data_IF_817675403212
#
_entry.id   IF_817675403212
#
_cell.length_a   1.000
_cell.length_b   1.000
_cell.length_c   1.000
_cell.angle_alpha   90.00
_cell.angle_beta   90.00
_cell.angle_gamma   90.00
#
_symmetry.space_group_name_H-M   'P 1'
#
loop_
_entity.id
_entity.type
_entity.pdbx_description
1 polymer ?
#
# COMPACT_ATOMS: atom_id res chain seq x y z
N UNK A 1 -2.43 -4.45 14.98
CA UNK A 1 -2.78 -3.63 13.71
C UNK A 1 -3.20 -2.29 14.79
N UNK A 2 -2.61 -1.31 14.18
CA UNK A 2 -2.63 0.21 15.13
C UNK A 2 -3.64 1.18 14.13
N UNK A 3 -4.10 1.88 15.12
CA UNK A 3 -5.53 2.60 14.41
C UNK A 3 -5.86 4.20 14.71
N UNK A 4 -6.48 4.63 13.97
CA UNK A 4 -6.74 6.19 14.81
C UNK A 4 -7.74 5.73 16.40
N UNK A 5 -8.83 5.01 16.42
CA UNK A 5 -9.80 4.48 17.51
C UNK A 5 -8.64 4.43 18.47
N UNK A 6 -7.49 3.78 18.68
CA UNK A 6 -6.54 3.62 19.98
C UNK A 6 -6.39 5.18 20.83
N UNK A 7 -5.90 4.70 21.78
CA UNK A 7 -5.54 5.75 22.63
C UNK A 7 -4.04 6.16 22.57
N UNK A 8 -3.66 7.25 22.24
CA UNK A 8 -2.48 7.81 22.25
C UNK A 8 -1.38 6.70 23.05
N UNK A 9 -1.59 6.05 23.96
CA UNK A 9 -0.84 5.77 25.26
C UNK A 9 -0.91 3.78 24.58
N UNK A 10 -1.68 3.29 24.17
CA UNK A 10 -1.60 2.09 23.26
C UNK A 10 -1.12 2.05 22.03
N UNK A 11 -1.00 3.22 20.98
CA UNK A 11 -0.41 3.02 20.28
C UNK A 11 1.32 3.91 20.25
N UNK A 12 1.51 4.29 21.13
CA UNK A 12 2.98 3.95 21.78
C UNK A 12 3.65 3.11 22.19
N UNK A 13 2.69 2.28 22.67
CA UNK A 13 3.24 0.68 23.58
C UNK A 13 3.54 -0.21 22.41
N UNK A 14 2.13 -0.26 21.69
CA UNK A 14 2.51 -1.11 20.12
C UNK A 14 3.81 -0.78 19.46
N UNK A 15 3.86 0.90 19.01
CA UNK A 15 4.49 0.96 18.31
C UNK A 15 6.38 0.83 19.23
N UNK A 16 6.81 1.20 20.03
CA UNK A 16 8.12 0.57 20.73
C UNK A 16 7.78 -0.55 21.39
N UNK A 17 6.86 -1.31 21.48
CA UNK A 17 7.28 -3.00 21.62
C UNK A 17 7.29 -4.19 21.01
N UNK A 18 6.78 -3.77 20.30
CA UNK A 18 5.99 -4.75 19.13
C UNK A 18 6.83 -4.03 17.65
N UNK A 19 7.33 -3.38 17.55
CA UNK A 19 7.86 -2.42 15.98
C UNK A 19 9.30 -1.43 16.18
N UNK A 20 9.94 -1.83 17.56
CA UNK A 20 10.78 -1.46 18.21
C UNK A 20 11.07 0.04 17.71
N UNK A 21 9.87 1.09 17.25
CA UNK A 21 10.03 2.44 17.24
C UNK A 21 10.53 3.23 18.80
N UNK A 22 11.17 4.26 17.63
CA UNK A 22 11.63 5.08 18.90
C UNK A 22 10.85 5.66 20.05
N UNK A 23 11.03 6.14 20.76
CA UNK A 23 9.88 6.23 22.29
C UNK A 23 9.21 7.80 21.86
N UNK A 24 10.47 8.32 21.10
CA UNK A 24 9.99 10.10 20.89
C UNK A 24 9.00 9.92 19.57
N UNK A 25 9.27 8.81 18.34
CA UNK A 25 8.47 8.76 17.09
C UNK A 25 7.39 8.35 17.47
N UNK A 26 7.21 7.13 18.37
CA UNK A 26 5.94 6.40 18.80
C UNK A 26 4.87 7.33 19.83
N UNK A 27 5.95 8.90 20.25
CA UNK A 27 4.75 9.84 20.83
C UNK A 27 4.57 10.67 20.50
N UNK A 28 5.15 10.46 19.34
CA UNK A 28 4.86 11.80 18.36
C UNK A 28 3.74 11.38 17.12
N UNK A 29 2.91 10.73 16.98
CA UNK A 29 2.22 10.29 16.42
C UNK A 29 1.09 11.02 16.27
N UNK A 30 0.80 11.86 15.42
CA UNK A 30 -0.07 12.72 14.82
C UNK A 30 -1.45 12.39 13.69
N UNK A 31 -1.08 11.25 12.91
CA UNK A 31 -2.57 11.07 12.35
C UNK A 31 -1.86 9.50 11.67
N UNK A 32 -2.56 8.49 11.68
CA UNK A 32 -2.67 6.91 10.83
C UNK A 32 -3.97 7.05 9.93
N UNK A 33 -3.45 6.82 8.51
CA UNK A 33 -4.22 6.77 7.56
C UNK A 33 -3.78 5.79 6.86
N UNK A 34 -5.08 4.44 7.18
CA UNK A 34 -5.02 3.24 6.54
C UNK A 34 -3.62 2.55 7.12
N UNK A 35 -2.26 2.23 6.32
CA UNK A 35 -1.03 1.61 6.65
C UNK A 35 -0.16 2.83 6.69
N UNK A 36 -0.60 4.35 6.99
CA UNK A 36 0.19 5.08 6.67
C UNK A 36 0.34 6.06 8.18
N UNK A 37 1.38 6.38 8.84
CA UNK A 37 2.10 7.15 9.79
C UNK A 37 2.37 8.61 9.14
N UNK A 38 1.95 9.52 10.37
CA UNK A 38 2.31 11.35 10.06
C UNK A 38 3.27 11.21 11.68
N UNK A 39 4.27 11.47 11.72
CA UNK A 39 4.18 12.18 13.07
C UNK A 39 5.34 13.15 12.97
N UNK A 40 4.77 14.44 13.99
CA UNK A 40 5.55 15.68 14.00
C UNK A 40 6.57 15.63 15.27
N UNK A 41 7.68 15.83 14.24
CA UNK A 41 9.41 15.60 14.99
C UNK A 41 9.37 17.12 15.17
N UNK A 42 9.23 18.33 14.34
CA UNK A 42 8.94 19.67 14.84
C UNK A 42 9.25 19.89 16.02
N UNK A 43 10.38 20.73 16.59
CA UNK A 43 10.51 21.18 17.66
C UNK A 43 10.90 22.84 17.81
N UNK A 44 10.29 23.60 18.99
CA UNK A 44 10.67 25.42 18.69
C UNK A 44 10.14 26.21 17.79
N UNK A 45 9.06 25.57 16.78
CA UNK A 45 8.29 26.91 16.00
C UNK A 45 7.03 26.80 16.32
N UNK A 46 6.71 28.32 15.78
CA UNK A 46 5.09 29.09 16.53
C UNK A 46 3.91 28.36 15.40
N UNK A 47 3.24 28.63 16.05
CA UNK A 47 1.36 27.78 15.27
C UNK A 47 1.45 26.57 15.22
N UNK A 48 2.48 25.98 15.23
CA UNK A 48 2.42 24.60 14.65
C UNK A 48 0.92 23.41 15.27
N UNK A 49 0.39 23.69 16.15
CA UNK A 49 -1.11 23.59 16.63
C UNK A 49 -1.89 23.94 16.28
N UNK A 50 -1.79 25.18 16.10
CA UNK A 50 -2.81 25.66 14.73
C UNK A 50 -2.97 25.09 13.41
N UNK A 51 -2.39 24.50 12.74
CA UNK A 51 -2.42 24.00 11.63
C UNK A 51 -2.15 22.72 11.08
N UNK A 52 -1.58 21.99 12.27
CA UNK A 52 -1.89 20.56 12.44
C UNK A 52 -2.83 19.80 11.46
N UNK A 53 -3.78 20.00 12.12
CA UNK A 53 -5.48 19.21 11.44
C UNK A 53 -5.09 19.71 9.73
N UNK A 54 -5.11 20.65 9.26
CA UNK A 54 -4.56 21.03 8.28
C UNK A 54 -3.46 20.14 7.31
N UNK A 55 -2.23 19.96 8.26
CA UNK A 55 -1.16 19.09 7.56
C UNK A 55 -1.78 17.54 7.63
N UNK A 56 -2.62 17.11 8.89
CA UNK A 56 -3.01 15.59 8.77
C UNK A 56 -4.30 15.75 7.88
N UNK A 57 -5.01 16.51 7.48
CA UNK A 57 -6.02 16.40 5.85
C UNK A 57 -5.23 16.68 4.43
N UNK A 58 -3.98 17.18 4.72
CA UNK A 58 -3.01 17.15 3.40
C UNK A 58 -2.13 16.06 3.24
N UNK A 59 -2.30 15.34 4.29
CA UNK A 59 -1.04 14.13 4.48
C UNK A 59 -1.96 12.69 4.45
N UNK A 60 -3.64 12.82 4.36
CA UNK A 60 -4.40 12.09 3.88
C UNK A 60 -4.56 12.26 2.41
N UNK A 61 -4.87 13.60 1.90
CA UNK A 61 -4.81 13.64 0.60
C UNK A 61 -3.61 13.30 -0.25
N UNK A 62 -2.64 13.33 0.22
CA UNK A 62 -1.47 12.94 -0.41
C UNK A 62 -1.26 11.42 0.11
N UNK A 63 -1.75 10.82 0.91
CA UNK A 63 -1.40 8.84 1.03
C UNK A 63 -2.58 8.47 0.12
N UNK A 64 -4.08 8.70 0.32
CA UNK A 64 -5.07 8.23 -0.93
C UNK A 64 -4.87 8.38 -2.48
N UNK A 65 -4.35 9.59 -2.79
CA UNK A 65 -4.09 10.23 -4.25
C UNK A 65 -2.12 10.01 -4.82
N UNK A 66 -2.03 8.86 -4.42
CA UNK A 66 -0.41 8.19 -4.48
C UNK A 66 0.09 8.60 -5.69
N UNK A 67 1.35 9.44 -6.14
CA UNK A 67 1.78 10.50 -7.26
C UNK A 67 2.03 9.31 -8.76
N UNK A 68 2.55 8.43 -8.21
CA UNK A 68 2.35 7.28 -9.27
C UNK A 68 1.45 6.64 -10.36
N UNK A 69 0.46 6.56 -9.76
CA UNK A 69 -0.87 6.06 -10.31
C UNK A 69 -2.08 6.80 -10.00
N UNK A 70 -2.01 7.66 -8.83
CA UNK A 70 -3.35 8.06 -8.49
C UNK A 70 -3.77 7.11 -7.31
N UNK A 71 -3.25 6.02 -7.21
CA UNK A 71 -3.43 4.43 -6.34
C UNK A 71 -3.29 4.68 -4.98
N UNK A 72 -3.89 4.41 -3.62
CA UNK A 72 -3.28 4.70 -2.27
C UNK A 72 -2.17 4.20 -1.85
N UNK A 73 -1.61 4.87 -1.39
CA UNK A 73 -0.18 4.77 -1.07
C UNK A 73 0.05 3.47 0.32
N UNK A 74 1.07 3.05 0.39
CA UNK A 74 0.61 1.77 1.85
C UNK A 74 2.29 1.83 2.28
N UNK A 75 2.35 1.90 3.92
CA UNK A 75 3.49 1.57 4.11
C UNK A 75 4.57 2.90 4.30
N UNK A 76 3.82 3.92 4.36
CA UNK A 76 4.85 5.46 4.59
C UNK A 76 4.97 5.66 6.55
N UNK A 77 5.87 5.80 6.42
CA UNK A 77 6.02 7.02 7.83
C UNK A 77 6.26 7.91 7.51
N UNK A 78 6.16 8.95 7.11
CA UNK A 78 6.58 10.81 6.64
C UNK A 78 6.78 11.33 8.30
N UNK A 79 7.58 12.11 8.43
CA UNK A 79 8.34 12.80 9.41
C UNK A 79 8.00 14.21 8.95
N UNK A 80 7.20 14.91 9.80
CA UNK A 80 7.15 16.39 10.08
C UNK A 80 8.48 16.80 10.66
N UNK A 81 9.53 17.37 9.87
CA UNK A 81 10.89 17.48 10.86
C UNK A 81 10.71 19.35 11.15
N UNK A 82 10.45 20.19 10.21
CA UNK A 82 10.35 21.03 10.04
C UNK A 82 9.28 22.16 9.68
N UNK A 83 8.71 23.18 10.24
CA UNK A 83 7.94 24.25 9.62
C UNK A 83 8.05 25.62 9.84
N UNK A 84 7.64 26.63 8.47
CA UNK A 84 7.55 28.07 9.15
C UNK A 84 6.65 28.38 7.97
N UNK A 85 5.83 29.40 9.55
CA UNK A 85 4.32 29.63 9.59
C UNK A 85 4.22 31.29 9.64
N UNK A 86 3.59 32.27 8.37
CA UNK A 86 3.16 32.96 8.22
C UNK A 86 2.22 33.70 9.95
N UNK A 87 2.57 34.50 10.52
CA UNK A 87 2.37 35.34 11.68
C UNK A 87 0.56 35.72 11.05
N UNK A 88 0.42 36.13 10.32
CA UNK A 88 -1.31 36.36 10.06
C UNK A 88 -1.91 34.84 10.41
N UNK A 89 -3.02 34.51 10.59
CA UNK A 89 -3.93 33.60 10.48
C UNK A 89 -4.91 33.58 9.11
N UNK A 90 -4.68 34.41 8.27
CA UNK A 90 -5.26 34.57 7.00
C UNK A 90 -4.47 33.95 6.09
N UNK A 91 -3.33 33.55 6.40
CA UNK A 91 -2.36 32.87 5.25
C UNK A 91 -1.99 31.57 6.11
N UNK A 92 -2.80 31.46 7.27
CA UNK A 92 -3.08 29.64 7.33
C UNK A 92 -4.14 29.12 7.25
N UNK A 93 -5.11 29.34 5.95
CA UNK A 93 -5.81 28.61 6.03
C UNK A 93 -5.56 26.75 4.98
N UNK A 94 -6.19 26.44 5.05
CA UNK A 94 -6.50 25.11 4.41
C UNK A 94 -6.05 25.25 3.29
N UNK A 95 -6.42 26.24 2.43
CA UNK A 95 -6.15 26.53 0.75
C UNK A 95 -4.41 26.52 0.73
N UNK A 96 -4.32 27.11 1.93
CA UNK A 96 -2.13 27.44 1.48
C UNK A 96 -1.80 25.93 2.22
N UNK A 97 -2.00 25.26 2.99
CA UNK A 97 -1.56 24.50 4.25
C UNK A 97 -1.53 22.87 3.65
N UNK A 98 -2.93 22.52 2.75
CA UNK A 98 -2.56 21.69 2.15
C UNK A 98 -1.95 21.03 1.26
N UNK A 99 -1.43 22.38 -0.34
CA UNK A 99 -0.53 22.35 -0.99
C UNK A 99 0.64 21.76 -0.33
N UNK A 100 0.81 22.69 0.64
CA UNK A 100 2.17 22.70 0.98
C UNK A 100 2.43 21.56 1.79
N UNK A 101 1.97 20.84 1.94
CA UNK A 101 1.89 19.84 2.86
C UNK A 101 1.88 18.56 1.37
N UNK A 102 0.74 18.10 0.73
CA UNK A 102 0.76 17.03 -0.17
C UNK A 102 1.99 16.94 -0.96
N UNK A 103 2.39 17.90 -1.92
CA UNK A 103 3.48 18.21 -2.82
C UNK A 103 4.93 17.84 -2.07
N UNK A 104 5.30 18.05 -1.00
CA UNK A 104 6.83 17.43 -0.31
C UNK A 104 6.79 15.94 -0.09
N UNK A 105 5.85 15.63 0.42
CA UNK A 105 5.14 13.95 0.57
C UNK A 105 5.63 13.65 -0.92
N UNK A 106 4.60 14.34 -1.57
CA UNK A 106 4.66 13.53 -3.06
C UNK A 106 6.37 13.27 -3.55
N UNK A 107 6.85 14.65 -3.44
CA UNK A 107 8.73 14.88 -4.13
C UNK A 107 9.67 13.82 -3.29
N UNK A 108 9.24 13.23 -2.00
CA UNK A 108 9.94 12.68 -0.86
C UNK A 108 10.14 11.09 -1.08
N UNK A 109 8.39 11.05 -1.57
CA UNK A 109 8.16 9.79 -2.01
C UNK A 109 8.30 8.93 -3.42
N UNK A 110 8.36 10.27 -4.27
CA UNK A 110 9.36 9.47 -5.72
C UNK A 110 10.88 9.44 -5.56
N UNK A 111 11.48 10.42 -4.76
CA UNK A 111 13.10 10.42 -4.42
C UNK A 111 13.10 9.53 -3.94
N UNK A 112 12.24 8.38 -3.21
CA UNK A 112 12.58 6.74 -2.15
C UNK A 112 11.91 5.98 -2.76
N UNK A 113 12.30 6.07 -4.29
CA UNK A 113 11.91 4.63 -5.35
C UNK A 113 10.84 3.65 -5.66
N UNK A 114 9.75 4.51 -5.42
CA UNK A 114 8.58 3.72 -5.13
C UNK A 114 8.27 2.43 -5.96
N UNK A 115 7.75 1.88 -5.40
CA UNK A 115 7.28 0.32 -5.51
C UNK A 115 5.55 0.72 -6.10
N UNK A 116 4.75 0.09 -7.09
CA UNK A 116 3.67 -0.28 -7.32
C UNK A 116 3.51 -1.73 -6.62
N UNK A 117 2.58 -1.63 -6.02
CA UNK A 117 2.45 -2.73 -5.33
C UNK A 117 0.56 -3.78 -5.43
N UNK A 118 0.93 -4.99 -5.93
CA UNK A 118 -0.48 -5.77 -6.76
C UNK A 118 -1.29 -6.46 -5.08
N UNK A 119 -2.06 -6.74 -5.44
CA UNK A 119 -2.89 -7.82 -4.13
C UNK A 119 -2.68 -9.29 -4.75
N UNK A 120 -2.63 -10.05 -4.06
CA UNK A 120 -1.77 -11.68 -3.48
C UNK A 120 -2.97 -12.11 -2.95
N UNK A 121 -3.76 -12.99 -2.96
CA UNK A 121 -4.13 -13.97 -2.77
C UNK A 121 -3.65 -15.26 -2.43
N UNK A 122 -3.87 -16.21 -1.15
CA UNK A 122 -4.01 -17.60 -1.62
C UNK A 122 -4.77 -18.01 -2.12
N UNK A 123 -4.70 -19.26 -2.30
CA UNK A 123 -5.11 -20.07 -3.02
C UNK A 123 -5.25 -21.36 -2.70
N UNK A 124 -6.02 -22.21 -2.02
CA UNK A 124 -6.53 -23.58 -1.41
C UNK A 124 -7.19 -24.07 -2.56
N UNK A 125 -6.62 -25.42 -2.84
CA UNK A 125 -7.35 -26.24 -4.00
C UNK A 125 -7.07 -27.45 -3.67
N UNK A 126 -8.65 -28.46 -3.59
CA UNK A 126 -8.45 -29.32 -3.03
C UNK A 126 -8.58 -30.54 -4.07
N UNK A 127 -7.60 -31.54 -4.96
CA UNK A 127 -8.63 -31.91 -5.66
C UNK A 127 -7.93 -33.61 -5.87
N UNK A 128 -8.54 -34.83 -6.17
CA UNK A 128 -8.22 -36.02 -6.39
C UNK A 128 -6.81 -36.40 -7.22
N UNK A 129 -5.77 -36.79 -6.73
CA UNK A 129 -4.54 -37.22 -7.12
C UNK A 129 -4.18 -36.75 -8.99
N UNK A 130 -4.98 -37.26 -9.32
CA UNK A 130 -5.26 -37.34 -10.77
C UNK A 130 -5.23 -35.66 -11.63
N UNK A 131 -5.96 -35.23 -11.03
CA UNK A 131 -5.86 -33.75 -11.35
C UNK A 131 -4.69 -32.59 -10.80
N UNK A 132 -3.82 -33.70 -9.86
CA UNK A 132 -2.58 -32.39 -9.44
C UNK A 132 -1.83 -31.57 -9.94
N UNK A 133 -1.48 -32.16 -11.06
CA UNK A 133 -1.02 -31.90 -12.25
C UNK A 133 -1.23 -30.94 -13.09
N UNK A 134 -2.50 -30.60 -13.81
CA UNK A 134 -3.26 -29.42 -13.96
C UNK A 134 -3.81 -28.17 -13.17
N UNK A 135 -3.80 -28.56 -12.03
CA UNK A 135 -4.06 -27.67 -10.71
C UNK A 135 -2.87 -26.74 -10.84
N UNK A 136 -1.33 -27.31 -10.76
CA UNK A 136 -0.20 -26.71 -10.72
C UNK A 136 -0.15 -26.03 -12.06
N UNK A 137 0.05 -27.12 -12.95
CA UNK A 137 0.10 -25.88 -14.10
C UNK A 137 -0.54 -24.56 -14.31
N UNK A 138 -1.63 -24.90 -13.88
CA UNK A 138 -2.71 -23.87 -14.04
C UNK A 138 -2.37 -22.77 -13.15
N UNK A 139 -1.39 -22.87 -11.50
CA UNK A 139 -1.10 -21.81 -10.93
C UNK A 139 0.22 -21.28 -11.40
N UNK A 140 0.97 -22.03 -12.16
CA UNK A 140 2.53 -22.01 -12.40
C UNK A 140 2.12 -20.15 -13.64
N UNK A 141 1.35 -20.90 -14.68
CA UNK A 141 1.10 -20.08 -15.53
C UNK A 141 0.26 -18.66 -15.72
N UNK A 142 -0.42 -18.80 -14.06
CA UNK A 142 -0.78 -17.14 -13.71
C UNK A 142 0.13 -16.64 -12.78
N UNK A 143 1.37 -16.86 -12.99
CA UNK A 143 2.62 -16.16 -12.24
C UNK A 143 2.20 -16.62 -10.78
N UNK A 144 1.58 -17.46 -10.33
CA UNK A 144 1.16 -18.37 -8.98
C UNK A 144 2.45 -19.00 -8.65
N UNK A 145 2.40 -19.12 -7.40
CA UNK A 145 3.84 -19.45 -6.64
C UNK A 145 3.13 -21.19 -5.74
N UNK A 146 3.69 -22.30 -5.52
CA UNK A 146 3.06 -23.33 -5.15
C UNK A 146 3.83 -23.17 -3.68
N UNK A 147 3.41 -23.22 -2.55
CA UNK A 147 3.89 -22.86 -1.28
C UNK A 147 3.81 -24.51 -0.62
N UNK A 148 2.64 -25.40 -0.49
CA UNK A 148 2.56 -26.77 0.31
C UNK A 148 1.78 -27.29 -0.35
N UNK A 149 1.87 -28.81 -0.62
CA UNK A 149 1.05 -29.77 -0.78
C UNK A 149 1.09 -30.94 0.07
N UNK A 150 -0.40 -30.78 0.56
CA UNK A 150 -0.67 -32.09 1.84
C UNK A 150 -1.44 -33.09 0.95
N UNK A 151 -1.18 -34.38 1.06
CA UNK A 151 -2.25 -35.62 1.02
C UNK A 151 -3.42 -36.08 2.40
N UNK A 152 -4.60 -35.87 1.67
CA UNK A 152 -5.50 -35.90 2.71
C UNK A 152 -6.35 -37.45 2.19
N UNK A 153 -6.15 -38.92 2.25
CA UNK A 153 -7.30 -39.68 2.15
C UNK A 153 -6.69 -39.95 0.48
N UNK A 154 -7.90 -40.01 -0.27
CA UNK A 154 -7.53 -39.78 -1.52
C UNK A 154 -7.66 -38.25 -2.52
N UNK A 155 -7.91 -37.57 -1.69
CA UNK A 155 -7.55 -36.20 -2.38
C UNK A 155 -6.31 -35.60 -1.79
N UNK A 156 -5.57 -34.40 -2.18
CA UNK A 156 -4.56 -33.64 -2.09
C UNK A 156 -4.90 -32.07 -2.34
N UNK A 157 -4.87 -31.40 -1.00
CA UNK A 157 -5.16 -30.07 -1.09
C UNK A 157 -3.56 -29.34 -1.62
N UNK A 158 -3.52 -28.59 -2.53
CA UNK A 158 -2.63 -27.58 -3.43
C UNK A 158 -2.89 -26.23 -2.47
N UNK A 159 -1.76 -25.47 -1.93
CA UNK A 159 -1.63 -24.50 -1.01
C UNK A 159 -0.58 -23.45 -2.25
N UNK A 160 -1.28 -22.46 -2.50
CA UNK A 160 -0.39 -21.38 -3.11
C UNK A 160 -0.65 -20.06 -3.21
N UNK A 161 -0.35 -19.38 -3.75
CA UNK A 161 -0.24 -17.50 -3.46
C UNK A 161 -0.25 -17.56 -5.37
N UNK A 162 -1.18 -16.41 -6.11
CA UNK A 162 -1.94 -15.97 -7.39
C UNK A 162 -1.99 -14.26 -6.68
N UNK A 163 -1.62 -13.95 -7.96
CA UNK A 163 -1.81 -12.42 -8.30
C UNK A 163 -3.34 -12.02 -8.32
N UNK A 164 -4.24 -11.34 -8.09
CA UNK A 164 -5.38 -10.59 -7.90
C UNK A 164 -5.59 -10.64 -9.56
N UNK A 165 -4.64 -9.86 -10.60
CA UNK A 165 -4.95 -9.48 -11.73
C UNK A 165 -4.89 -11.00 -12.68
N UNK A 166 -3.99 -12.10 -12.13
CA UNK A 166 -4.38 -12.96 -12.96
C UNK A 166 -5.31 -14.05 -12.09
N UNK A 167 -6.24 -13.85 -11.54
CA UNK A 167 -7.05 -14.53 -11.36
C UNK A 167 -8.54 -14.50 -12.25
N UNK A 168 -8.78 -13.97 -12.75
CA UNK A 168 -9.55 -13.79 -14.11
C UNK A 168 -9.80 -15.09 -15.28
N UNK A 169 -11.33 -15.53 -15.07
CA UNK A 169 -11.08 -16.97 -15.58
C UNK A 169 -10.45 -17.79 -15.40
N UNK A 170 -9.78 -17.76 -13.61
CA UNK A 170 -9.62 -19.00 -13.23
C UNK A 170 -10.50 -20.37 -12.69
N UNK A 171 -12.14 -19.88 -12.34
CA UNK A 171 -12.87 -20.75 -12.12
C UNK A 171 -13.02 -21.53 -13.54
N UNK A 172 -13.39 -21.33 -14.59
CA UNK A 172 -13.64 -22.12 -15.91
C UNK A 172 -12.24 -23.02 -16.51
N UNK A 173 -11.15 -22.13 -16.11
CA UNK A 173 -9.94 -23.09 -16.36
C UNK A 173 -9.73 -24.30 -15.44
N UNK A 174 -10.22 -23.77 -14.41
CA UNK A 174 -10.11 -24.69 -13.44
C UNK A 174 -11.20 -25.91 -12.98
N UNK A 175 -12.33 -25.47 -13.49
CA UNK A 175 -13.38 -26.69 -13.69
C UNK A 175 -13.39 -27.49 -14.88
N UNK A 176 -12.98 -27.35 -16.11
CA UNK A 176 -12.22 -27.46 -17.18
C UNK A 176 -11.63 -28.41 -16.88
N UNK A 177 -10.33 -28.16 -16.55
CA UNK A 177 -9.26 -29.22 -16.26
C UNK A 177 -9.01 -29.91 -15.00
N UNK A 178 -10.09 -29.81 -14.36
CA UNK A 178 -10.71 -31.09 -13.30
C UNK A 178 -11.90 -31.39 -13.40
N UNK A 179 -12.35 -31.41 -14.73
CA UNK A 179 -13.49 -32.31 -14.69
C UNK A 179 -14.99 -31.83 -13.54
N UNK A 180 -14.57 -30.97 -13.31
CA UNK A 180 -15.42 -29.84 -12.17
C UNK A 180 -15.16 -30.74 -10.83
N UNK A 181 -13.85 -31.62 -10.45
CA UNK A 181 -13.53 -32.29 -8.65
C UNK A 181 -12.60 -31.45 -8.26
N UNK A 182 -12.34 -29.95 -8.48
CA UNK A 182 -11.71 -29.29 -7.87
C UNK A 182 -12.83 -28.67 -6.91
N UNK A 183 -12.17 -28.84 -5.93
CA UNK A 183 -12.79 -27.56 -4.36
C UNK A 183 -11.71 -26.55 -4.23
N UNK A 184 -12.15 -25.24 -4.01
CA UNK A 184 -10.98 -23.72 -3.64
C UNK A 184 -12.03 -22.98 -3.55
N UNK A 185 -10.84 -22.17 -2.82
CA UNK A 185 -10.99 -21.35 -2.46
C UNK A 185 -9.74 -20.58 -2.10
N UNK A 186 -10.16 -18.65 -2.00
CA UNK A 186 -9.51 -17.99 -2.59
C UNK A 186 -9.25 -16.82 -0.87
N UNK A 187 -8.26 -16.33 -0.61
CA UNK A 187 -8.67 -15.05 0.65
C UNK A 187 -7.39 -14.44 0.63
N UNK A 188 -7.93 -12.98 0.45
CA UNK A 188 -6.69 -11.88 0.77
C UNK A 188 -5.38 -12.33 1.62
N UNK A 189 -4.00 -12.45 0.74
CA UNK A 189 -3.08 -13.05 1.55
C UNK A 189 -2.48 -11.73 2.30
N UNK A 190 -2.01 -10.94 0.98
CA UNK A 190 -1.00 -9.62 1.21
C UNK A 190 -0.73 -8.82 0.02
N UNK A 191 -0.49 -7.38 0.09
CA UNK A 191 -0.08 -6.84 -0.85
C UNK A 191 2.06 -7.25 -1.24
N UNK A 192 2.17 -7.12 -2.47
CA UNK A 192 3.43 -7.28 -3.25
C UNK A 192 3.89 -6.52 -4.32
N UNK A 193 5.30 -6.45 -4.10
CA UNK A 193 5.64 -5.25 -5.49
C UNK A 193 5.34 -6.00 -6.60
N UNK A 194 4.72 -5.01 -7.38
CA UNK A 194 4.53 -5.79 -9.10
C UNK A 194 6.13 -5.91 -9.78
N UNK A 195 6.45 -6.91 -10.71
CA UNK A 195 7.48 -7.24 -11.33
C UNK A 195 8.20 -6.42 -11.95
N UNK A 196 9.49 -6.17 -12.18
CA UNK A 196 10.00 -5.12 -12.27
C UNK A 196 9.67 -5.06 -13.94
N UNK A 197 9.77 -6.24 -14.50
CA UNK A 197 9.51 -5.88 -15.78
C UNK A 197 8.38 -5.71 -16.73
N UNK A 198 7.49 -5.23 -15.09
CA UNK A 198 5.70 -5.19 -15.57
C UNK A 198 5.56 -3.35 -14.99
N UNK A 199 5.80 -3.27 -13.96
CA UNK A 199 6.34 -1.89 -13.32
C UNK A 199 5.87 -0.77 -13.89
N UNK A 200 6.47 -0.32 -15.32
CA UNK A 200 6.49 0.73 -15.90
C UNK A 200 5.00 0.56 -16.85
N UNK A 201 5.07 -0.77 -17.58
CA UNK A 201 3.60 -0.74 -18.15
C UNK A 201 2.35 -0.94 -17.59
N UNK A 202 2.25 -1.71 -16.32
CA UNK A 202 0.84 -1.19 -15.72
C UNK A 202 0.60 -0.15 -15.01
N UNK A 203 1.78 0.59 -14.51
CA UNK A 203 1.60 2.18 -14.12
C UNK A 203 1.21 2.75 -15.30
N UNK A 204 1.89 2.56 -16.92
CA UNK A 204 1.25 3.32 -17.64
C UNK A 204 -0.27 3.35 -17.77
N UNK A 205 -0.66 1.90 -18.07
CA UNK A 205 -2.52 1.46 -18.24
C UNK A 205 -3.08 1.59 -16.95
N UNK A 206 -2.54 2.22 -15.81
CA UNK A 206 -3.88 2.73 -14.68
C UNK A 206 -3.66 4.17 -15.23
N UNK A 207 -3.17 4.94 -15.42
CA UNK A 207 -2.71 6.43 -15.65
C UNK A 207 -3.68 6.66 -17.01
N UNK A 208 -3.16 6.35 -18.04
CA UNK A 208 -4.26 6.10 -19.31
C UNK A 208 -5.79 6.08 -19.38
N UNK A 209 -6.19 4.88 -18.16
CA UNK A 209 -7.14 4.38 -17.83
C UNK A 209 -7.96 5.85 -16.69
N UNK A 210 -7.11 6.32 -16.11
CA UNK A 210 -7.66 7.71 -15.36
C UNK A 210 -7.31 8.66 -16.36
N UNK A 211 -7.47 8.75 -17.41
CA UNK A 211 -7.23 9.84 -18.46
C UNK A 211 -5.93 11.04 -17.95
N UNK A 212 -4.73 10.08 -17.35
CA UNK A 212 -3.59 10.86 -16.89
C UNK A 212 -2.79 10.95 -17.80
N UNK A 213 -1.49 11.80 -18.11
CA UNK A 213 -0.24 11.78 -18.49
C UNK A 213 0.13 10.60 -18.82
N UNK A 214 0.74 9.43 -19.75
CA UNK A 214 1.02 8.44 -19.16
C UNK A 214 2.07 8.00 -18.45
N UNK A 215 3.09 8.73 -18.36
CA UNK A 215 4.60 9.21 -17.44
C UNK A 215 4.12 9.67 -15.82
N UNK A 216 4.46 8.77 -14.85
CA UNK A 216 4.75 9.55 -14.03
C UNK A 216 5.03 10.91 -14.23
N UNK A 217 4.90 12.09 -12.98
CA UNK A 217 5.47 13.16 -13.13
C UNK A 217 6.73 12.81 -12.30
N UNK A 218 7.97 13.70 -12.67
CA UNK A 218 9.35 13.23 -11.99
C UNK A 218 9.05 14.41 -10.24
N UNK A 219 10.16 14.08 -9.65
CA UNK A 219 10.20 14.51 -8.55
C UNK A 219 10.49 16.41 -8.94
N UNK A 220 11.20 16.41 -9.47
CA UNK A 220 11.34 17.69 -9.51
C UNK A 220 10.46 18.36 -9.90
N UNK A 221 8.99 18.15 -10.48
CA UNK A 221 8.15 19.07 -10.58
C UNK A 221 7.70 19.46 -9.14
N UNK A 222 8.13 18.61 -8.27
CA UNK A 222 7.08 19.28 -6.45
C UNK A 222 8.41 19.71 -5.88
N UNK A 223 9.81 19.59 -6.35
CA UNK A 223 10.64 20.11 -5.82
C UNK A 223 10.76 21.81 -5.90
N UNK A 224 11.20 22.77 -4.92
CA UNK A 224 10.84 24.05 -4.56
C UNK A 224 12.49 24.25 -4.53
N UNK A 225 13.27 24.99 -4.91
CA UNK A 225 14.36 25.72 -4.59
C UNK A 225 14.13 26.58 -3.82
N UNK A 226 14.95 26.67 -2.54
CA UNK A 226 15.15 28.27 -1.64
C UNK A 226 15.13 29.20 -2.14
#
# INVERSE_FOLDING_TARGET
KINEMQTRDERQKILTKEYGWSTEDARNVVAIEGANILVNRIKGRQYVEEVIDHIKSGFRDAVDTGVLAKEPMYGLKVNLEDILIHEDPVHRGPAQILPMTWRPIWCAFLMSEPKLLEPIMSFDCKVPNDFVSPVISLVQKRRGRILDMANEEDMVIVKAEIPVAESFGMADELRSSTQGRAFWATQFSRWAPVPESMHADVIRQIRERKGLSPTPPSYEEFYEEE
#
